data_IF_433782964145
#
_entry.id   IF_433782964145
#
_cell.length_a   1.000
_cell.length_b   1.000
_cell.length_c   1.000
_cell.angle_alpha   90.00
_cell.angle_beta   90.00
_cell.angle_gamma   90.00
#
_symmetry.space_group_name_H-M   'P 1'
#
loop_
_entity.id
_entity.type
_entity.pdbx_description
1 polymer ?
#
# COMPACT_ATOMS: atom_id res chain seq x y z
N UNK A 1 -16.71 -7.92 3.05
CA UNK A 1 -16.47 -6.87 2.30
C UNK A 1 -17.02 -5.27 2.25
N UNK A 2 -15.88 -4.66 1.99
CA UNK A 2 -16.00 -2.98 2.52
C UNK A 2 -16.46 -1.98 1.45
N UNK A 3 -17.27 -2.22 0.37
CA UNK A 3 -18.43 -2.04 -0.52
C UNK A 3 -17.35 -1.45 -1.39
N UNK A 4 -16.15 -1.78 -1.73
CA UNK A 4 -15.13 -1.43 -2.77
C UNK A 4 -15.71 -1.78 -3.93
N UNK A 5 -15.90 -0.48 -5.11
CA UNK A 5 -16.35 -0.85 -6.67
C UNK A 5 -15.51 -0.28 -7.25
N UNK A 6 -15.56 -0.36 -8.69
CA UNK A 6 -14.42 -0.26 -10.14
C UNK A 6 -13.98 1.22 -9.63
N UNK A 7 -12.59 1.92 -9.69
CA UNK A 7 -12.64 3.23 -9.92
C UNK A 7 -12.67 4.16 -8.47
N UNK A 8 -13.09 3.47 -7.21
CA UNK A 8 -13.58 3.98 -5.66
C UNK A 8 -12.15 4.46 -5.51
N UNK A 9 -12.37 5.79 -4.75
CA UNK A 9 -11.03 6.44 -3.94
C UNK A 9 -10.98 6.01 -2.84
N UNK A 10 -9.98 5.56 -2.52
CA UNK A 10 -10.15 4.68 -0.66
C UNK A 10 -8.23 5.48 -0.10
N UNK A 11 -8.00 5.95 0.70
CA UNK A 11 -6.46 5.74 1.43
C UNK A 11 -6.77 4.32 1.76
N UNK A 12 -5.75 3.59 1.45
CA UNK A 12 -4.80 2.71 1.98
C UNK A 12 -3.80 3.09 3.13
N UNK A 13 -4.33 2.68 4.38
CA UNK A 13 -3.37 3.40 5.83
C UNK A 13 -2.65 2.61 6.10
N UNK A 14 -1.93 2.57 6.99
CA UNK A 14 -1.52 1.57 8.14
C UNK A 14 -0.35 3.07 9.50
N UNK A 15 0.14 2.12 10.21
CA UNK A 15 0.91 2.85 11.05
C UNK A 15 2.46 3.74 10.56
N UNK A 16 2.25 3.27 9.79
CA UNK A 16 3.72 3.91 8.34
C UNK A 16 2.96 5.62 8.24
N UNK A 17 2.01 5.55 7.43
CA UNK A 17 1.34 6.43 6.77
C UNK A 17 0.14 6.09 5.76
N UNK A 18 -0.27 6.94 4.93
CA UNK A 18 -1.51 6.78 4.42
C UNK A 18 -1.11 6.84 2.19
N UNK A 19 -1.96 6.50 1.43
CA UNK A 19 -2.07 6.53 -0.07
C UNK A 19 -3.38 6.59 -0.76
N UNK A 20 -3.59 7.66 -1.33
CA UNK A 20 -4.80 8.00 -1.72
C UNK A 20 -4.89 7.49 -3.14
N UNK A 21 -5.40 6.38 -3.79
CA UNK A 21 -5.50 5.57 -4.90
C UNK A 21 -7.25 5.05 -5.14
N UNK A 22 -7.16 5.29 -6.79
CA UNK A 22 -8.09 4.38 -7.23
C UNK A 22 -7.99 3.00 -7.39
N UNK A 23 -9.24 2.07 -6.83
CA UNK A 23 -9.51 0.76 -6.90
C UNK A 23 -9.64 0.55 -8.04
N UNK A 24 -9.14 -1.18 -8.30
CA UNK A 24 -9.01 -1.36 -9.52
C UNK A 24 -9.42 -3.28 -8.74
N UNK A 25 -10.90 -3.69 -8.73
CA UNK A 25 -11.47 -4.49 -8.40
C UNK A 25 -11.57 -5.78 -9.17
N UNK A 26 -10.49 -6.67 -9.01
CA UNK A 26 -10.50 -8.17 -9.78
C UNK A 26 -10.70 -9.39 -9.05
N UNK A 27 -10.80 -10.26 -9.44
CA UNK A 27 -11.05 -11.87 -8.98
C UNK A 27 -9.60 -12.62 -9.34
N UNK A 28 -8.83 -12.02 -9.74
CA UNK A 28 -7.68 -12.68 -9.72
C UNK A 28 -7.05 -13.52 -8.55
N UNK A 29 -6.94 -12.29 -7.73
CA UNK A 29 -6.03 -12.54 -6.00
C UNK A 29 -6.99 -12.57 -5.17
N UNK A 30 -6.28 -13.50 -4.10
CA UNK A 30 -6.59 -13.90 -2.76
C UNK A 30 -8.22 -12.85 -2.06
N UNK A 31 -8.62 -12.91 -1.41
CA UNK A 31 -10.15 -12.53 -0.84
C UNK A 31 -9.81 -11.12 0.02
N UNK A 32 -8.22 -11.63 0.43
CA UNK A 32 -7.83 -10.52 1.76
C UNK A 32 -6.28 -9.83 0.80
N UNK A 33 -6.24 -9.41 -0.33
CA UNK A 33 -5.08 -9.56 -0.75
C UNK A 33 -5.13 -7.75 -1.63
N UNK A 34 -4.00 -7.14 -1.60
CA UNK A 34 -4.08 -5.78 -2.10
C UNK A 34 -2.37 -5.97 -3.00
N UNK A 35 -2.98 -5.32 -4.33
CA UNK A 35 -1.46 -5.33 -4.98
C UNK A 35 -1.40 -3.78 -5.07
N UNK A 36 -0.30 -3.01 -5.01
CA UNK A 36 0.11 -1.90 -5.51
C UNK A 36 1.68 -1.71 -6.22
N UNK A 37 1.26 -1.40 -7.67
CA UNK A 37 3.12 -1.20 -8.11
C UNK A 37 4.12 -0.46 -7.54
N UNK A 38 5.07 -0.59 -7.29
CA UNK A 38 6.35 0.23 -7.15
C UNK A 38 6.49 1.19 -7.92
N UNK A 39 5.89 2.50 -8.09
CA UNK A 39 5.71 3.40 -9.43
C UNK A 39 6.28 4.58 -8.50
N UNK A 40 7.10 5.59 -9.08
CA UNK A 40 6.68 7.07 -9.29
C UNK A 40 6.82 7.85 -10.01
N UNK A 41 5.33 8.59 -9.72
CA UNK A 41 5.05 9.45 -11.22
C UNK A 41 4.97 10.72 -11.17
N UNK A 42 5.66 11.27 -11.63
CA UNK A 42 5.91 13.37 -11.48
C UNK A 42 4.52 13.52 -11.41
N UNK A 43 4.51 14.53 -10.52
CA UNK A 43 3.65 15.50 -9.86
C UNK A 43 2.22 14.43 -9.40
N UNK A 44 2.12 13.51 -9.13
CA UNK A 44 0.82 12.71 -8.41
C UNK A 44 1.84 12.42 -7.00
N UNK A 45 0.38 12.36 -6.21
CA UNK A 45 0.54 11.75 -5.11
C UNK A 45 0.48 10.03 -5.14
N UNK A 46 1.09 9.23 -5.67
CA UNK A 46 1.22 8.38 -5.70
C UNK A 46 2.65 7.48 -5.00
N UNK A 47 2.49 7.31 -4.02
CA UNK A 47 4.14 6.61 -3.41
C UNK A 47 3.37 5.08 -2.66
N UNK A 48 3.81 4.26 -2.99
CA UNK A 48 3.56 2.74 -2.49
C UNK A 48 4.54 2.82 -0.90
N UNK A 49 5.55 3.41 -1.08
CA UNK A 49 6.66 3.58 0.20
C UNK A 49 5.82 4.26 1.51
N UNK A 50 4.64 5.38 0.99
CA UNK A 50 4.18 5.94 2.24
C UNK A 50 3.61 4.96 2.57
N UNK A 51 2.83 3.92 2.96
CA UNK A 51 2.25 2.56 3.48
C UNK A 51 3.21 1.17 3.83
N UNK A 52 4.64 1.65 3.57
CA UNK A 52 6.04 0.24 3.38
C UNK A 52 7.25 0.72 4.85
N UNK A 53 7.11 0.12 5.75
CA UNK A 53 8.05 0.48 7.12
C UNK A 53 9.03 -0.23 6.46
N UNK A 54 10.62 0.29 6.92
CA UNK A 54 11.39 0.08 6.29
C UNK A 54 11.88 -1.22 8.05
N UNK A 55 11.91 -2.66 7.71
CA UNK A 55 12.05 -3.07 8.60
C UNK A 55 13.43 -4.06 8.55
N UNK A 56 14.07 -3.99 9.53
CA UNK A 56 15.51 -4.55 9.32
C UNK A 56 15.15 -5.67 8.71
N UNK A 57 15.93 -6.42 7.61
CA UNK A 57 16.07 -7.51 7.44
C UNK A 57 16.68 -8.49 8.09
N UNK A 58 16.70 -9.07 9.39
CA UNK A 58 17.25 -9.86 10.14
C UNK A 58 17.39 -11.60 9.35
N UNK A 59 18.47 -11.61 8.44
CA UNK A 59 18.40 -12.88 8.13
C UNK A 59 19.76 -13.58 8.96
N UNK A 60 20.19 -13.43 10.08
CA UNK A 60 21.28 -13.55 10.53
C UNK A 60 22.32 -13.63 9.99
N UNK A 61 23.34 -15.30 10.43
CA UNK A 61 24.49 -15.28 9.39
C UNK A 61 24.52 -15.25 7.97
N UNK A 62 23.59 -15.31 7.03
CA UNK A 62 22.78 -15.42 5.21
C UNK A 62 23.24 -13.60 4.92
N UNK A 63 23.04 -12.93 6.09
CA UNK A 63 23.28 -11.56 5.49
C UNK A 63 24.17 -11.16 5.12
N UNK A 64 24.92 -11.35 3.23
CA UNK A 64 25.89 -10.87 2.22
C UNK A 64 25.57 -9.29 2.10
N UNK A 65 26.13 -9.02 2.65
CA UNK A 65 25.72 -7.57 1.71
C UNK A 65 25.25 -6.39 2.81
N UNK A 66 25.30 -5.05 2.22
CA UNK A 66 24.69 -3.80 3.24
C UNK A 66 22.95 -4.42 3.23
N UNK A 67 22.86 -3.49 4.55
CA UNK A 67 21.44 -3.54 5.09
C UNK A 67 20.32 -3.68 4.51
N UNK A 68 19.55 -4.25 4.01
CA UNK A 68 18.39 -4.27 2.95
C UNK A 68 17.38 -3.96 3.69
N UNK A 69 15.55 -3.41 3.30
CA UNK A 69 14.55 -3.18 3.88
C UNK A 69 13.80 -4.31 3.38
N UNK A 70 13.52 -5.30 4.89
CA UNK A 70 12.23 -6.06 4.65
C UNK A 70 11.00 -5.21 4.16
N UNK A 71 10.68 -4.92 3.25
CA UNK A 71 9.79 -4.38 2.65
C UNK A 71 8.39 -5.61 2.53
N UNK A 72 8.29 -6.76 2.37
CA UNK A 72 7.25 -7.58 2.88
C UNK A 72 6.44 -7.91 4.33
N UNK A 73 5.14 -8.55 4.03
CA UNK A 73 4.64 -8.44 5.77
C UNK A 73 3.86 -6.95 5.76
N UNK A 74 3.87 -6.36 5.09
CA UNK A 74 3.12 -5.29 5.44
C UNK A 74 1.65 -5.16 4.67
N UNK A 75 0.67 -4.59 6.35
CA UNK A 75 -0.24 -4.12 6.15
C UNK A 75 -1.12 -3.00 6.13
N UNK A 76 -2.24 -3.29 5.73
CA UNK A 76 -2.62 -1.78 5.06
C UNK A 76 -4.79 -1.59 5.57
N UNK A 77 -5.34 -0.97 6.33
CA UNK A 77 -6.78 -0.85 6.05
C UNK A 77 -6.60 -0.08 4.81
N UNK A 78 -7.87 -0.29 3.96
CA UNK A 78 -8.29 0.23 2.94
C UNK A 78 -9.75 0.97 3.28
N UNK A 79 -10.24 2.42 3.45
CA UNK A 79 -11.37 3.14 3.71
C UNK A 79 -11.94 3.53 2.51
N UNK A 80 -12.96 3.59 2.07
CA UNK A 80 -13.84 4.85 0.75
C UNK A 80 -13.86 5.77 1.12
N UNK A 81 -13.42 6.75 0.43
CA UNK A 81 -13.56 8.18 0.47
C UNK A 81 -14.86 8.65 -0.05
N UNK A 82 -15.47 9.54 0.76
CA UNK A 82 -17.14 10.13 -0.35
C UNK A 82 -16.60 10.73 -1.58
N UNK A 83 -17.56 10.92 -2.68
CA UNK A 83 -17.04 11.43 -3.46
C UNK A 83 -17.35 12.53 -3.41
N UNK A 84 -16.07 13.35 -3.39
CA UNK A 84 -15.72 14.97 -2.75
C UNK A 84 -15.15 15.39 -1.72
N UNK A 85 -14.71 14.26 -1.25
CA UNK A 85 -13.70 14.50 0.26
C UNK A 85 -12.43 14.67 0.26
N UNK A 86 -12.03 15.64 0.63
CA UNK A 86 -10.18 14.90 0.40
C UNK A 86 -10.08 14.32 1.76
N UNK A 87 -9.09 13.22 2.40
CA UNK A 87 -8.35 13.15 3.21
C UNK A 87 -7.82 14.52 3.95
N UNK A 88 -7.65 14.54 5.01
CA UNK A 88 -7.12 16.05 5.60
C UNK A 88 -5.46 16.18 5.70
#
# INVERSE_FOLDING_TARGET
KKGLTENHRGPGCNGTGEVVLRAKVTSNGPEVFLVMYEAWFPKRQYNVQNVVADTPADMGLMKTGAPGAAIHSQFADVVLIGKGESVA
#
